data_IF_194815234546
#
_entry.id   IF_194815234546
#
_cell.length_a   1.000
_cell.length_b   1.000
_cell.length_c   1.000
_cell.angle_alpha   90.00
_cell.angle_beta   90.00
_cell.angle_gamma   90.00
#
_symmetry.space_group_name_H-M   'P 1'
#
loop_
_entity.id
_entity.type
_entity.pdbx_description
1 polymer ?
#
# COMPACT_ATOMS: atom_id res chain seq x y z
N UNK A 1 1.94 -15.52 12.30
CA UNK A 1 2.75 -14.09 12.01
C UNK A 1 2.38 -12.44 12.17
N UNK A 2 3.22 -11.67 11.78
CA UNK A 2 1.89 -10.32 11.48
C UNK A 2 2.93 -10.02 10.13
N UNK A 3 1.57 -9.96 9.04
CA UNK A 3 1.92 -9.51 7.58
C UNK A 3 1.59 -8.45 7.32
N UNK A 4 2.34 -7.39 6.81
CA UNK A 4 2.39 -5.99 5.86
C UNK A 4 2.19 -6.26 4.53
N UNK A 5 1.53 -6.26 3.41
CA UNK A 5 1.46 -6.18 2.16
C UNK A 5 1.16 -5.09 1.49
N UNK A 6 2.14 -4.32 0.74
CA UNK A 6 1.96 -2.95 0.38
C UNK A 6 2.23 -3.28 -1.10
N UNK A 7 1.77 -4.22 -1.83
CA UNK A 7 1.59 -4.53 -3.30
C UNK A 7 0.89 -5.45 -3.47
N UNK A 8 -0.44 -4.88 -4.41
CA UNK A 8 -1.54 -5.83 -4.70
C UNK A 8 -1.18 -7.38 -5.22
N UNK A 9 -0.12 -7.87 -5.86
CA UNK A 9 0.38 -9.07 -5.97
C UNK A 9 1.01 -10.04 -5.01
N UNK A 10 1.03 -9.30 -4.07
CA UNK A 10 1.87 -9.88 -2.84
C UNK A 10 0.70 -9.74 -1.74
N UNK A 11 -0.10 -9.39 -1.89
CA UNK A 11 -1.81 -9.86 -0.95
C UNK A 11 -2.23 -10.96 -1.38
N UNK A 12 -2.44 -11.25 -2.71
CA UNK A 12 -3.04 -12.30 -3.82
C UNK A 12 -2.47 -13.24 -2.82
N UNK A 13 -1.01 -13.45 -3.18
CA UNK A 13 -0.31 -14.35 -2.85
C UNK A 13 -0.22 -14.48 -1.08
N UNK A 14 -0.39 -13.94 -0.21
CA UNK A 14 -0.96 -13.97 0.64
C UNK A 14 -2.13 -14.89 0.93
N UNK A 15 -2.98 -14.67 0.25
CA UNK A 15 -4.07 -14.99 0.19
C UNK A 15 -4.12 -16.34 -0.26
N UNK A 16 -4.03 -16.78 -1.31
CA UNK A 16 -3.50 -18.06 -2.10
C UNK A 16 -2.99 -19.15 -0.80
N UNK A 17 -1.98 -18.37 -0.23
CA UNK A 17 -1.23 -19.75 0.89
C UNK A 17 -2.06 -19.30 2.14
N UNK A 18 -3.47 -19.14 2.04
CA UNK A 18 -4.21 -19.21 3.70
C UNK A 18 -3.42 -18.47 4.74
N UNK A 19 -3.23 -17.93 4.45
CA UNK A 19 -2.29 -16.68 5.62
C UNK A 19 -3.22 -15.31 6.00
N UNK A 20 -4.08 -15.27 5.33
CA UNK A 20 -4.98 -14.06 5.53
C UNK A 20 -5.52 -13.60 6.85
N UNK A 21 -5.49 -14.81 7.88
CA UNK A 21 -5.70 -14.19 9.22
C UNK A 21 -4.38 -13.51 9.74
N UNK A 22 -2.99 -13.63 9.19
CA UNK A 22 -1.91 -13.49 9.71
C UNK A 22 -1.90 -11.77 8.97
N UNK A 23 -2.65 -11.16 8.17
CA UNK A 23 -2.71 -9.81 7.52
C UNK A 23 -2.86 -9.06 7.97
N UNK A 24 -2.63 -8.23 9.08
CA UNK A 24 -2.58 -7.15 9.54
C UNK A 24 -2.33 -5.57 9.08
N UNK A 25 -1.67 -5.33 7.77
CA UNK A 25 -1.87 -4.64 6.98
C UNK A 25 -1.90 -4.03 5.96
N UNK A 26 -2.69 -3.42 4.96
CA UNK A 26 -2.27 -3.05 3.46
C UNK A 26 -2.24 -1.71 2.95
N UNK A 27 -2.28 -1.86 1.48
CA UNK A 27 -2.55 -0.54 1.11
C UNK A 27 -4.32 -0.65 0.50
N UNK A 28 -4.56 1.00 -0.13
CA UNK A 28 -5.59 0.55 -0.31
C UNK A 28 -6.19 0.14 -1.76
N UNK A 29 -5.55 -0.21 -2.35
CA UNK A 29 -5.29 -1.02 -3.73
C UNK A 29 -5.14 -2.28 -3.21
N UNK A 30 -5.00 -2.91 -2.72
CA UNK A 30 -5.27 -4.04 -2.01
C UNK A 30 -6.55 -4.69 -1.29
N UNK A 31 -7.33 -4.73 -2.98
CA UNK A 31 -8.65 -5.06 -2.48
C UNK A 31 -9.43 -6.53 -2.76
N UNK A 32 -8.54 -7.60 -2.97
CA UNK A 32 -8.59 -8.62 -3.31
C UNK A 32 -7.86 -9.62 -2.57
N UNK A 33 -8.50 -10.84 -2.01
CA UNK A 33 -10.41 -11.42 -2.23
C UNK A 33 -10.58 -10.52 -1.19
N UNK A 34 -12.23 -10.34 -1.24
CA UNK A 34 -13.10 -9.30 -0.77
C UNK A 34 -13.48 -9.51 0.85
N UNK A 35 -12.54 -10.63 1.55
CA UNK A 35 -12.18 -10.69 2.57
C UNK A 35 -11.29 -9.95 3.54
N UNK A 36 -10.26 -9.24 2.38
CA UNK A 36 -9.37 -8.47 3.12
C UNK A 36 -9.89 -6.98 3.55
N UNK A 37 -11.25 -6.61 2.72
CA UNK A 37 -11.31 -5.75 3.16
C UNK A 37 -11.32 -4.51 4.46
N UNK A 38 -11.40 -5.56 5.32
CA UNK A 38 -11.00 -5.53 6.62
C UNK A 38 -9.92 -5.59 7.57
N UNK A 39 -9.08 -5.72 6.67
CA UNK A 39 -7.77 -5.34 7.09
C UNK A 39 -7.38 -3.92 7.13
N UNK A 40 -6.55 -3.78 7.98
CA UNK A 40 -5.93 -1.71 7.87
C UNK A 40 -5.69 -1.29 6.97
N UNK A 41 -5.79 -0.26 5.96
CA UNK A 41 -5.15 0.21 4.95
C UNK A 41 -4.15 1.03 5.87
N UNK A 42 -2.43 1.10 5.49
CA UNK A 42 -1.58 1.23 5.93
C UNK A 42 -0.92 2.36 5.32
N UNK A 43 -1.38 2.63 3.87
CA UNK A 43 -0.48 3.46 3.40
C UNK A 43 -1.07 5.14 3.25
N UNK A 44 -0.95 5.96 2.97
CA UNK A 44 -0.82 7.80 2.76
C UNK A 44 -0.37 8.05 1.86
N UNK A 45 -0.78 9.19 0.51
CA UNK A 45 0.21 9.89 0.28
C UNK A 45 1.20 10.75 1.18
N UNK A 46 2.34 11.28 1.39
CA UNK A 46 2.82 12.05 1.62
C UNK A 46 2.65 13.56 1.31
N UNK A 47 1.53 14.01 -0.13
CA UNK A 47 1.03 15.25 -0.39
C UNK A 47 -0.35 15.05 -0.65
N UNK A 48 -1.10 15.90 -0.68
CA UNK A 48 -2.52 16.14 -1.26
C UNK A 48 -1.63 16.36 -2.71
N UNK A 49 -2.42 15.82 -3.35
CA UNK A 49 -2.53 16.26 -5.05
C UNK A 49 -3.24 17.69 -5.27
N UNK A 50 -3.78 18.31 -4.25
CA UNK A 50 -4.90 19.19 -4.33
C UNK A 50 -4.17 20.57 -4.29
N UNK A 51 -3.24 19.95 -3.09
CA UNK A 51 -1.99 20.96 -3.18
C UNK A 51 -1.05 21.78 -3.83
N UNK A 52 -0.41 20.71 -4.46
CA UNK A 52 0.79 20.77 -5.88
C UNK A 52 0.80 20.36 -6.59
N UNK A 53 1.39 21.40 -7.68
CA UNK A 53 1.08 20.87 -9.04
C UNK A 53 1.72 19.92 -9.59
N UNK A 54 1.75 19.95 -10.96
CA UNK A 54 2.54 18.70 -11.30
C UNK A 54 4.06 18.18 -11.70
N UNK A 55 4.23 19.73 -11.27
CA UNK A 55 6.27 19.89 -11.67
C UNK A 55 6.86 19.85 -9.76
N UNK A 56 5.72 20.59 -8.93
CA UNK A 56 5.94 20.55 -7.71
C UNK A 56 5.96 19.13 -6.91
N UNK A 57 5.24 18.58 -7.44
CA UNK A 57 5.38 17.07 -7.37
C UNK A 57 6.47 15.93 -7.57
N UNK A 58 6.46 15.95 -8.68
CA UNK A 58 7.80 15.55 -9.57
C UNK A 58 9.55 16.08 -9.39
N UNK A 59 9.42 17.48 -8.71
CA UNK A 59 10.42 17.80 -8.14
C UNK A 59 10.68 17.02 -6.34
N UNK A 60 9.53 16.97 -5.45
CA UNK A 60 9.48 16.08 -4.31
C UNK A 60 9.91 15.05 -4.50
N UNK A 61 9.27 13.76 -5.75
CA UNK A 61 9.55 12.33 -5.85
C UNK A 61 10.85 12.16 -6.65
N UNK A 62 11.50 13.09 -7.70
CA UNK A 62 12.60 12.96 -7.71
C UNK A 62 13.82 14.02 -7.23
N UNK A 63 13.23 14.12 -5.63
CA UNK A 63 14.19 14.41 -5.08
C UNK A 63 14.32 13.17 -3.66
N UNK A 64 13.46 12.34 -3.83
CA UNK A 64 13.66 11.35 -2.64
C UNK A 64 13.85 9.97 -2.98
N UNK A 65 15.70 10.01 -3.36
CA UNK A 65 15.98 8.60 -3.16
C UNK A 65 15.44 6.97 -2.78
N UNK A 66 15.33 6.49 -3.07
CA UNK A 66 14.79 5.22 -2.87
C UNK A 66 15.96 4.26 -1.97
N UNK A 67 16.19 5.49 -0.35
CA UNK A 67 16.51 4.54 0.78
C UNK A 67 15.90 3.35 1.41
N UNK A 68 15.96 1.89 0.39
CA UNK A 68 15.41 0.79 0.81
C UNK A 68 15.34 0.33 2.16
#
# INVERSE_FOLDING_TARGET
MRIVSLLPAATDIVAELGLLADLVGRTHECDWPAAVAGVPVVTSAAFSSDELSSREISEAVGGAAHSG
#
